data_IF_054789069045
#
_entry.id   IF_054789069045
#
_cell.length_a   1.000
_cell.length_b   1.000
_cell.length_c   1.000
_cell.angle_alpha   90.00
_cell.angle_beta   90.00
_cell.angle_gamma   90.00
#
_symmetry.space_group_name_H-M   'P 1'
#
loop_
_entity.id
_entity.type
_entity.pdbx_description
1 polymer ?
#
# COMPACT_ATOMS: atom_id res chain seq x y z
N UNK A 1 10.70 6.77 -4.87
CA UNK A 1 9.52 7.37 -4.86
C UNK A 1 8.80 6.29 -6.40
N UNK A 2 9.05 6.51 -7.40
CA UNK A 2 8.51 5.87 -8.45
C UNK A 2 8.45 4.18 -8.37
N UNK A 3 9.63 4.10 -7.41
CA UNK A 3 9.58 2.48 -7.09
C UNK A 3 8.55 1.87 -6.80
N UNK A 4 8.29 2.43 -5.43
CA UNK A 4 6.65 2.42 -4.26
C UNK A 4 5.79 2.01 -5.18
N UNK A 5 5.10 3.15 -6.23
CA UNK A 5 4.19 2.85 -7.10
C UNK A 5 4.42 1.98 -7.84
N UNK A 6 5.36 1.42 -8.85
CA UNK A 6 5.44 0.83 -9.35
C UNK A 6 5.06 -0.54 -9.34
N UNK A 7 6.06 -0.70 -7.99
CA UNK A 7 5.77 -2.80 -7.24
C UNK A 7 4.56 -2.58 -7.06
N UNK A 8 3.73 -1.33 -6.38
CA UNK A 8 1.91 -1.54 -5.85
C UNK A 8 1.60 -1.81 -7.01
N UNK A 9 1.76 -1.05 -8.43
CA UNK A 9 0.65 -1.11 -9.12
C UNK A 9 1.21 -2.54 -9.72
N UNK A 10 2.02 -3.00 -9.75
CA UNK A 10 2.53 -4.44 -10.51
C UNK A 10 2.14 -5.39 -9.69
N UNK A 11 1.53 -5.36 -8.06
CA UNK A 11 1.45 -6.68 -7.61
C UNK A 11 -0.66 -6.33 -8.09
N UNK A 12 -1.11 -4.97 -7.83
CA UNK A 12 -2.70 -5.10 -7.60
C UNK A 12 -2.65 -5.84 -9.62
N UNK A 13 -2.46 -5.48 -10.73
CA UNK A 13 -2.64 -5.56 -11.62
C UNK A 13 -2.42 -7.20 -11.70
N UNK A 14 -1.30 -7.90 -11.35
CA UNK A 14 -0.84 -9.28 -11.25
C UNK A 14 -2.01 -10.08 -10.40
N UNK A 15 -2.15 -9.91 -9.65
CA UNK A 15 -3.25 -10.03 -8.29
C UNK A 15 -4.67 -10.27 -8.13
N UNK A 16 -5.21 -9.25 -8.92
CA UNK A 16 -6.65 -8.76 -8.30
C UNK A 16 -6.96 -8.55 -10.03
N UNK A 17 -6.83 -8.27 -11.06
CA UNK A 17 -6.73 -7.60 -12.36
C UNK A 17 -5.85 -8.72 -13.56
N UNK A 18 -5.92 -9.46 -13.11
CA UNK A 18 -5.12 -10.53 -13.89
C UNK A 18 -4.66 -9.82 -15.12
N UNK A 19 -3.86 -8.66 -14.83
CA UNK A 19 -2.59 -8.42 -16.18
C UNK A 19 -3.53 -7.42 -16.67
N UNK A 20 -4.42 -6.65 -16.17
CA UNK A 20 -4.98 -5.89 -17.01
C UNK A 20 -4.84 -4.49 -16.56
N UNK A 21 -4.07 -3.77 -16.56
CA UNK A 21 -2.99 -2.36 -16.51
C UNK A 21 -4.41 -1.74 -16.44
N UNK A 22 -4.90 -1.40 -17.11
CA UNK A 22 -5.85 -0.30 -17.55
C UNK A 22 -6.86 -0.48 -16.52
N UNK A 23 -7.28 -1.60 -15.83
CA UNK A 23 -8.03 -1.72 -15.07
C UNK A 23 -7.72 -0.50 -13.74
N UNK A 24 -7.00 -0.27 -13.69
CA UNK A 24 -6.65 0.13 -12.38
C UNK A 24 -5.92 1.79 -12.03
N UNK A 25 -6.83 2.75 -12.12
CA UNK A 25 -5.71 3.95 -12.10
C UNK A 25 -5.05 4.71 -10.76
N UNK A 26 -4.46 5.60 -10.54
CA UNK A 26 -3.50 6.32 -9.45
C UNK A 26 -4.98 6.20 -8.86
N UNK A 27 -5.79 7.02 -9.07
CA UNK A 27 -6.80 7.01 -8.03
C UNK A 27 -7.93 6.46 -7.69
N UNK A 28 -7.77 5.29 -8.24
CA UNK A 28 -9.34 4.58 -8.35
C UNK A 28 -9.47 4.23 -7.26
N UNK A 29 -10.63 4.18 -6.32
CA UNK A 29 -10.95 3.55 -5.24
C UNK A 29 -11.35 1.72 -5.05
N UNK A 30 -10.31 1.36 -4.88
CA UNK A 30 -9.89 -0.33 -4.71
C UNK A 30 -11.73 -0.85 -4.36
N UNK A 31 -11.83 -0.41 -3.22
CA UNK A 31 -13.23 -0.98 -2.83
C UNK A 31 -14.24 -0.55 -3.93
N UNK A 32 -14.22 0.76 -3.83
CA UNK A 32 -15.35 1.13 -4.84
C UNK A 32 -15.78 0.63 -5.87
N UNK A 33 -14.28 0.30 -6.57
CA UNK A 33 -14.69 0.03 -8.26
C UNK A 33 -14.72 -1.96 -8.02
N UNK A 34 -14.72 -2.34 -7.08
CA UNK A 34 -14.85 -4.13 -6.59
C UNK A 34 -13.60 -4.60 -6.90
N UNK A 35 -11.90 -3.95 -6.92
CA UNK A 35 -11.06 -4.42 -7.44
C UNK A 35 -10.79 -5.09 -6.53
N UNK A 36 -10.72 -4.70 -4.93
CA UNK A 36 -9.99 -5.73 -4.03
C UNK A 36 -11.36 -5.27 -2.46
N UNK A 37 -11.58 -6.84 -2.22
CA UNK A 37 -12.10 -6.73 -1.65
C UNK A 37 -11.81 -6.57 0.26
N UNK A 38 -12.46 -6.54 0.94
CA UNK A 38 -11.72 -6.74 2.09
C UNK A 38 -10.52 -7.89 2.51
N UNK A 39 -11.01 -8.96 2.18
CA UNK A 39 -9.71 -10.09 1.99
C UNK A 39 -8.45 -9.86 1.50
N UNK A 40 -8.88 -9.10 0.01
CA UNK A 40 -7.84 -8.71 -0.70
C UNK A 40 -7.01 -7.78 0.10
N UNK A 41 -7.60 -6.67 0.73
CA UNK A 41 -7.09 -5.82 1.36
C UNK A 41 -6.20 -6.13 2.37
N UNK A 42 -6.24 -7.03 2.80
CA UNK A 42 -5.19 -7.95 3.96
C UNK A 42 -3.78 -8.82 3.11
N UNK A 43 -4.10 -9.24 1.71
CA UNK A 43 -2.97 -9.81 1.02
C UNK A 43 -2.11 -8.82 0.66
N UNK A 44 -3.10 -7.31 0.27
CA UNK A 44 -2.07 -6.42 -0.05
C UNK A 44 -1.43 -5.70 1.08
N UNK A 45 -1.84 -6.10 2.38
CA UNK A 45 -0.96 -5.66 3.47
C UNK A 45 0.32 -6.68 3.83
N UNK A 46 -0.25 -7.68 3.60
CA UNK A 46 1.10 -8.79 3.61
C UNK A 46 1.86 -8.48 2.86
N UNK A 47 1.52 -7.67 1.47
CA UNK A 47 2.48 -7.72 0.46
C UNK A 47 3.29 -6.50 0.51
N UNK A 48 2.54 -5.47 1.55
CA UNK A 48 3.42 -4.04 1.66
C UNK A 48 4.47 -4.53 2.95
N UNK A 49 4.03 -4.95 3.73
CA UNK A 49 4.82 -5.53 5.17
C UNK A 49 6.07 -6.71 4.74
N UNK A 50 6.18 -7.22 3.85
CA UNK A 50 6.92 -7.84 3.14
C UNK A 50 7.78 -7.29 2.23
N UNK A 51 7.33 -6.53 1.42
CA UNK A 51 8.25 -5.89 0.27
C UNK A 51 8.60 -4.69 0.89
N UNK A 52 8.11 -3.72 1.77
CA UNK A 52 8.97 -2.68 2.07
C UNK A 52 9.14 -3.35 3.87
N UNK A 53 9.60 -4.10 4.48
CA UNK A 53 9.78 -4.18 5.81
C UNK A 53 8.98 -3.31 6.60
N UNK A 54 7.89 -3.02 6.64
CA UNK A 54 7.44 -2.00 7.20
C UNK A 54 6.09 -3.00 8.34
N UNK A 55 5.17 -2.62 9.23
CA UNK A 55 4.67 -3.36 10.08
C UNK A 55 3.02 -2.20 9.82
N UNK A 56 1.97 -3.17 9.48
CA UNK A 56 0.63 -1.70 9.18
C UNK A 56 0.18 -2.51 10.52
N UNK A 57 -0.59 -1.49 11.24
CA UNK A 57 -1.28 -1.46 12.58
C UNK A 57 -2.49 -1.82 12.02
N UNK A 58 -3.35 -2.20 12.76
CA UNK A 58 -5.06 -2.24 12.46
C UNK A 58 -5.49 -0.72 12.48
N UNK A 59 -5.40 -0.22 13.48
CA UNK A 59 -5.80 1.13 12.90
C UNK A 59 -5.80 1.64 11.90
N UNK A 60 -4.71 1.47 10.99
CA UNK A 60 -3.88 1.97 9.82
C UNK A 60 -4.84 1.25 8.92
N UNK A 61 -5.79 0.65 8.92
CA UNK A 61 -6.52 -0.11 7.70
C UNK A 61 -7.66 0.54 7.95
N UNK A 62 -7.45 1.79 6.96
CA UNK A 62 -8.49 2.31 6.48
C UNK A 62 -8.37 2.98 5.36
N UNK A 63 -9.69 2.96 4.67
CA UNK A 63 -9.22 3.64 3.03
C UNK A 63 -8.22 5.18 2.77
N UNK A 64 -8.50 5.87 4.02
CA UNK A 64 -7.57 6.81 3.75
C UNK A 64 -5.89 6.54 3.72
N UNK A 65 -5.44 5.01 3.69
CA UNK A 65 -4.13 4.92 3.89
C UNK A 65 -3.98 3.53 2.68
N UNK A 66 -5.33 3.19 2.60
CA UNK A 66 -4.67 1.78 1.72
C UNK A 66 -6.12 2.25 0.59
N UNK A 67 -6.84 3.24 0.30
CA UNK A 67 -7.93 2.94 -0.59
C UNK A 67 -7.85 3.10 -2.15
N UNK A 68 -6.49 3.35 -2.63
CA UNK A 68 -6.32 3.73 -3.71
C UNK A 68 -4.48 3.66 -4.07
N UNK A 69 -4.09 3.43 -5.16
CA UNK A 69 -2.54 3.28 -5.45
C UNK A 69 -2.14 5.13 -4.52
N UNK A 70 -2.58 5.62 -4.82
CA UNK A 70 -1.73 7.28 -4.47
C UNK A 70 -1.64 6.85 -2.72
N UNK A 71 -3.48 6.53 -2.71
CA UNK A 71 -3.35 6.62 -0.81
C UNK A 71 -2.24 5.34 -0.55
N UNK A 72 -2.05 4.57 -0.95
CA UNK A 72 -1.45 3.67 0.01
C UNK A 72 0.35 4.17 -0.76
N UNK A 73 0.61 4.64 -1.84
CA UNK A 73 2.12 5.44 -2.05
C UNK A 73 2.22 6.20 -0.49
N UNK A 74 1.38 7.43 -0.18
CA UNK A 74 1.46 8.60 0.64
C UNK A 74 1.67 7.86 2.05
N UNK A 75 0.73 6.74 2.52
CA UNK A 75 1.04 5.90 3.44
C UNK A 75 2.53 5.15 3.78
N UNK A 76 2.72 4.38 2.64
CA UNK A 76 4.25 4.34 2.78
C UNK A 76 4.86 5.55 2.59
N UNK A 77 5.21 5.98 2.23
CA UNK A 77 6.60 7.33 1.97
C UNK A 77 6.26 7.87 3.93
N UNK A 78 4.93 7.75 4.38
CA UNK A 78 5.08 8.59 5.91
C UNK A 78 5.68 7.00 6.74
N UNK A 79 5.27 5.90 6.59
CA UNK A 79 5.95 5.03 7.03
C UNK A 79 7.47 4.73 7.12
N UNK A 80 7.73 5.03 5.49
CA UNK A 80 8.93 4.64 5.46
C UNK A 80 9.75 5.95 5.91
N UNK A 81 9.48 6.90 5.98
CA UNK A 81 10.21 8.20 6.55
C UNK A 81 10.31 8.15 8.20
N UNK A 82 9.41 7.35 8.79
CA UNK A 82 9.41 7.16 10.00
C UNK A 82 10.38 6.06 11.02
N UNK A 83 10.18 5.35 9.71
CA UNK A 83 11.59 4.55 10.46
C UNK A 83 12.70 4.78 9.89
N UNK A 84 12.97 5.79 9.08
CA UNK A 84 14.57 5.71 9.02
C UNK A 84 15.40 6.30 10.14
N UNK A 85 16.90 5.70 10.05
CA UNK A 85 17.72 5.50 10.94
C UNK A 85 18.04 6.57 12.02
N UNK A 86 17.97 8.27 11.75
CA UNK A 86 17.67 9.21 12.16
C UNK A 86 16.58 9.59 12.87
N UNK A 87 15.81 8.86 12.68
CA UNK A 87 14.80 9.20 13.40
C UNK A 87 14.90 9.29 14.91
N UNK A 88 16.27 7.91 14.94
CA UNK A 88 15.98 6.88 15.96
C UNK A 88 16.34 7.40 17.24
N UNK A 89 16.89 8.99 16.73
CA UNK A 89 16.99 9.21 18.48
C UNK A 89 16.37 9.43 19.19
N UNK A 90 16.21 8.17 19.48
CA UNK A 90 15.49 7.83 20.41
C UNK A 90 14.00 7.27 20.12
N UNK A 91 13.56 7.18 19.18
CA UNK A 91 12.28 7.15 19.22
C UNK A 91 11.78 5.54 19.36
N UNK A 92 11.85 5.33 20.03
CA UNK A 92 11.50 3.95 21.40
C UNK A 92 10.48 3.50 19.71
N UNK A 93 10.41 2.87 19.25
CA UNK A 93 9.56 2.18 18.67
C UNK A 93 9.18 1.31 18.96
#
# INVERSE_FOLDING_TARGET
MNQIRTKLRAFIVENFLFGNEDGVKDDTSFLDEGIIDSTGILEMVSFLEEEFAISVEDEELVPENLGSINNVVAYLQRKLSLTEPTVAQGRPR
#
